data_IF_146613708883
#
_entry.id   IF_146613708883
#
_cell.length_a   1.000
_cell.length_b   1.000
_cell.length_c   1.000
_cell.angle_alpha   90.00
_cell.angle_beta   90.00
_cell.angle_gamma   90.00
#
_symmetry.space_group_name_H-M   'P 1'
#
loop_
_entity.id
_entity.type
_entity.pdbx_description
1 polymer ?
#
# COMPACT_ATOMS: atom_id res chain seq x y z
N UNK A 1 19.56 18.70 -14.37
CA UNK A 1 18.99 19.22 -13.32
C UNK A 1 18.87 18.27 -11.86
N UNK A 2 20.04 19.28 -11.11
CA UNK A 2 20.35 17.79 -9.93
C UNK A 2 19.29 18.49 -8.86
N UNK A 3 18.13 18.13 -7.92
CA UNK A 3 17.59 18.47 -7.16
C UNK A 3 18.31 18.39 -6.02
N UNK A 4 18.71 19.27 -5.31
CA UNK A 4 19.67 18.91 -3.81
C UNK A 4 18.66 19.55 -3.17
N UNK A 5 17.88 18.57 -2.40
CA UNK A 5 16.47 18.71 -0.73
C UNK A 5 17.39 19.34 0.56
N UNK A 6 17.61 20.74 0.70
CA UNK A 6 18.19 20.90 1.77
C UNK A 6 17.02 20.82 3.20
N UNK A 7 17.83 19.83 4.01
CA UNK A 7 17.18 19.47 5.37
C UNK A 7 17.49 20.74 6.25
N UNK A 8 16.69 21.54 6.96
CA UNK A 8 17.03 22.19 7.92
C UNK A 8 16.23 21.43 9.35
N UNK A 9 16.83 20.76 10.12
CA UNK A 9 16.94 20.83 11.64
C UNK A 9 16.88 22.50 12.31
N UNK A 10 15.95 22.85 12.74
CA UNK A 10 15.46 23.55 13.75
C UNK A 10 15.20 22.27 15.27
N UNK A 11 16.53 22.32 16.01
CA UNK A 11 17.01 22.05 17.40
C UNK A 11 16.21 22.98 18.23
N UNK A 12 15.27 22.98 18.94
CA UNK A 12 14.87 23.33 20.18
C UNK A 12 13.35 23.35 20.82
N UNK A 13 12.92 21.82 20.96
CA UNK A 13 11.61 22.02 21.64
C UNK A 13 11.60 20.92 22.17
N UNK A 14 11.48 20.55 23.66
CA UNK A 14 10.87 18.99 24.20
C UNK A 14 10.07 18.57 23.96
N UNK A 15 9.87 17.11 23.88
CA UNK A 15 8.79 16.38 23.57
C UNK A 15 7.22 16.79 22.68
N UNK A 16 7.81 16.62 21.55
CA UNK A 16 6.28 16.04 20.50
C UNK A 16 6.74 16.09 19.12
N UNK A 17 7.41 14.94 18.50
CA UNK A 17 8.17 14.60 17.50
C UNK A 17 7.42 14.87 15.95
N UNK A 18 6.91 16.63 15.85
CA UNK A 18 5.44 16.65 14.91
C UNK A 18 6.29 17.15 13.51
N UNK A 19 6.51 15.77 13.16
CA UNK A 19 7.69 15.55 11.57
C UNK A 19 6.39 16.27 10.48
N UNK A 20 6.65 17.95 10.59
CA UNK A 20 5.52 18.52 9.37
C UNK A 20 6.48 18.42 8.08
N UNK A 21 6.15 17.39 7.27
CA UNK A 21 6.42 17.58 6.16
C UNK A 21 5.82 18.73 4.85
N UNK A 22 6.30 19.71 4.74
CA UNK A 22 5.62 20.67 3.46
C UNK A 22 5.51 20.24 2.32
N UNK A 23 4.31 19.98 1.70
CA UNK A 23 3.84 19.74 0.33
C UNK A 23 3.95 21.31 -0.21
N UNK A 24 4.74 21.28 -1.11
CA UNK A 24 4.86 22.28 -1.92
C UNK A 24 3.78 21.93 -3.02
N UNK A 25 2.24 22.47 -3.09
CA UNK A 25 1.26 22.43 -3.97
C UNK A 25 1.24 23.38 -5.27
N UNK A 26 2.70 23.83 -5.61
CA UNK A 26 2.89 24.71 -6.68
C UNK A 26 3.44 23.49 -7.98
N UNK A 27 2.38 22.84 -8.62
CA UNK A 27 2.08 22.64 -10.05
C UNK A 27 0.71 23.12 -10.00
N UNK A 28 0.90 24.41 -10.24
CA UNK A 28 0.14 25.22 -11.24
C UNK A 28 -0.06 24.59 -12.36
N UNK A 29 -1.49 24.83 -12.85
CA UNK A 29 -1.81 24.25 -14.25
C UNK A 29 -0.76 25.72 -14.96
N UNK A 30 0.23 25.00 -15.72
CA UNK A 30 0.19 26.04 -17.20
C UNK A 30 -0.41 25.85 -18.12
N UNK A 31 -1.63 26.53 -17.79
CA UNK A 31 -2.34 27.03 -19.40
C UNK A 31 -1.07 28.15 -20.19
N UNK A 32 -1.26 26.76 -21.40
CA UNK A 32 -0.40 27.52 -23.11
C UNK A 32 -1.92 28.20 -23.39
N UNK A 33 -2.36 29.02 -23.51
CA UNK A 33 -3.21 30.08 -23.87
C UNK A 33 -2.99 30.54 -25.18
N UNK A 34 -2.32 30.14 -26.40
CA UNK A 34 -2.03 30.86 -27.40
C UNK A 34 -2.71 30.64 -28.84
N UNK A 35 -2.95 31.90 -29.62
CA UNK A 35 -4.22 31.36 -30.52
C UNK A 35 -3.50 31.01 -32.19
N UNK A 36 -3.97 30.35 -32.65
CA UNK A 36 -4.50 30.48 -34.12
C UNK A 36 -5.10 28.91 -34.42
N UNK A 37 -6.82 29.58 -34.98
CA UNK A 37 -7.33 29.04 -35.95
C UNK A 37 -7.94 27.88 -36.58
N UNK A 38 -9.20 27.61 -37.61
CA UNK A 38 -10.05 26.44 -37.44
C UNK A 38 -9.20 25.55 -38.51
N UNK A 39 -9.46 24.04 -38.42
CA UNK A 39 -9.35 23.35 -39.46
C UNK A 39 -10.15 22.08 -39.45
N UNK A 40 -11.08 21.75 -40.26
CA UNK A 40 -12.15 20.86 -40.24
C UNK A 40 -11.56 19.04 -40.95
N UNK A 41 -11.64 18.35 -40.64
CA UNK A 41 -11.55 17.22 -41.10
C UNK A 41 -12.17 15.62 -40.07
N UNK A 42 -12.84 15.23 -41.10
CA UNK A 42 -14.00 14.21 -40.85
C UNK A 42 -12.84 13.07 -40.95
N UNK A 43 -13.44 12.05 -40.26
CA UNK A 43 -13.50 10.38 -40.83
C UNK A 43 -13.80 9.51 -39.85
N UNK A 44 -14.93 8.97 -40.63
CA UNK A 44 -15.64 7.88 -39.69
C UNK A 44 -14.94 6.48 -40.10
N UNK A 45 -14.57 5.23 -39.29
CA UNK A 45 -15.10 3.87 -39.90
C UNK A 45 -15.38 3.30 -38.67
N UNK A 46 -16.86 2.75 -39.36
CA UNK A 46 -17.13 1.55 -38.61
C UNK A 46 -16.60 0.16 -37.98
N UNK A 47 -17.02 -0.05 -36.89
CA UNK A 47 -16.51 -1.57 -35.82
C UNK A 47 -18.07 -2.27 -36.45
N UNK A 48 -17.97 -3.79 -37.57
CA UNK A 48 -18.72 -4.67 -36.62
C UNK A 48 -18.38 -5.69 -35.60
N UNK A 49 -19.89 -6.31 -35.86
CA UNK A 49 -20.18 -6.73 -34.01
C UNK A 49 -19.68 -8.12 -34.25
N UNK A 50 -18.77 -8.57 -32.88
CA UNK A 50 -18.44 -9.69 -32.53
C UNK A 50 -18.48 -10.38 -31.47
N UNK A 51 -19.46 -11.07 -31.23
CA UNK A 51 -20.13 -11.96 -29.72
C UNK A 51 -18.66 -12.25 -29.20
N UNK A 52 -18.21 -11.73 -28.46
CA UNK A 52 -17.63 -13.57 -27.56
C UNK A 52 -18.14 -12.71 -25.85
N UNK A 53 -19.10 -13.59 -25.64
CA UNK A 53 -19.18 -14.35 -23.63
C UNK A 53 -18.09 -13.45 -23.15
N UNK A 54 -18.55 -12.41 -22.48
CA UNK A 54 -17.14 -12.08 -21.25
C UNK A 54 -17.58 -12.94 -20.38
N UNK A 55 -16.51 -13.73 -19.97
CA UNK A 55 -16.60 -13.75 -18.42
C UNK A 55 -15.86 -12.81 -18.03
N UNK A 56 -16.53 -12.52 -17.29
CA UNK A 56 -16.01 -10.45 -16.62
C UNK A 56 -15.10 -10.92 -15.53
N UNK A 57 -13.58 -11.22 -15.89
CA UNK A 57 -12.33 -10.87 -15.38
C UNK A 57 -13.01 -9.27 -14.33
N UNK A 58 -12.46 -9.32 -13.39
CA UNK A 58 -12.32 -7.83 -12.53
C UNK A 58 -11.74 -6.84 -12.89
N UNK A 59 -11.76 -6.04 -13.06
CA UNK A 59 -11.14 -5.09 -14.03
C UNK A 59 -10.32 -4.85 -12.59
N UNK A 60 -8.77 -5.18 -12.94
CA UNK A 60 -7.74 -4.97 -12.73
C UNK A 60 -6.61 -5.95 -12.16
N UNK A 61 -6.96 -7.35 -12.26
CA UNK A 61 -5.89 -8.48 -12.24
C UNK A 61 -4.79 -8.29 -12.93
N UNK A 62 -3.53 -8.18 -13.06
CA UNK A 62 -2.19 -7.81 -14.40
C UNK A 62 -2.70 -9.49 -14.37
N UNK A 63 -2.16 -9.51 -15.97
CA UNK A 63 -1.96 -10.22 -16.39
C UNK A 63 -1.43 -12.06 -16.03
N UNK A 64 -2.10 -12.91 -15.71
CA UNK A 64 -2.01 -14.33 -15.17
C UNK A 64 -1.63 -14.30 -13.73
N UNK A 65 -1.60 -12.91 -12.60
CA UNK A 65 -1.44 -13.38 -11.64
C UNK A 65 -2.10 -14.32 -10.45
N UNK A 66 -1.92 -14.89 -9.56
CA UNK A 66 -2.56 -16.06 -9.14
C UNK A 66 -3.27 -15.22 -8.37
N UNK A 67 -4.82 -15.59 -8.37
CA UNK A 67 -5.61 -15.19 -7.85
C UNK A 67 -5.73 -15.98 -6.19
N UNK A 68 -6.35 -15.76 -5.24
CA UNK A 68 -6.43 -15.69 -4.33
C UNK A 68 -7.70 -15.25 -3.39
N UNK A 69 -8.79 -16.12 -2.78
CA UNK A 69 -10.13 -15.97 -2.09
C UNK A 69 -11.07 -17.18 -3.02
N UNK A 70 -12.01 -16.46 -2.90
CA UNK A 70 -13.45 -17.19 -3.38
C UNK A 70 -13.48 -17.59 -5.02
N UNK A 71 -13.20 -18.15 -5.41
CA UNK A 71 -13.57 -18.47 -7.29
C UNK A 71 -12.19 -18.41 -7.68
N UNK A 72 -10.84 -17.93 -6.63
CA UNK A 72 -9.11 -17.98 -7.02
C UNK A 72 -8.86 -19.29 -7.07
N UNK A 73 -7.64 -19.33 -7.59
CA UNK A 73 -6.54 -20.41 -7.63
C UNK A 73 -6.28 -21.07 -6.04
N UNK A 74 -6.03 -20.10 -5.53
CA UNK A 74 -6.20 -20.47 -4.20
C UNK A 74 -6.77 -20.16 -2.97
N UNK A 75 -7.14 -20.35 -1.70
CA UNK A 75 -8.36 -19.98 -0.93
C UNK A 75 -7.66 -18.78 0.16
N UNK A 76 -6.20 -18.93 0.21
CA UNK A 76 -5.35 -18.12 1.33
C UNK A 76 -4.05 -17.80 0.76
N UNK A 77 -3.56 -16.63 1.13
CA UNK A 77 -2.76 -15.61 0.92
C UNK A 77 -0.74 -16.62 0.92
N UNK A 78 -1.34 -17.34 2.72
CA UNK A 78 -0.16 -18.99 2.53
C UNK A 78 -0.29 -19.75 1.92
N UNK A 79 -1.36 -20.17 1.01
CA UNK A 79 -0.96 -20.64 -0.10
C UNK A 79 -0.64 -20.45 -0.98
N UNK A 80 -0.88 -19.44 -1.93
CA UNK A 80 -0.70 -18.62 -2.88
C UNK A 80 0.73 -18.08 -3.11
N UNK A 81 1.39 -17.76 -1.35
CA UNK A 81 2.87 -17.10 -1.44
C UNK A 81 3.89 -18.68 -1.33
N UNK A 82 3.38 -19.70 -1.80
CA UNK A 82 3.86 -21.38 -1.70
C UNK A 82 4.21 -21.84 -2.94
N UNK A 83 3.42 -20.75 -3.93
CA UNK A 83 3.16 -21.08 -5.56
C UNK A 83 4.60 -19.84 -6.11
N UNK A 84 4.97 -20.65 -6.56
CA UNK A 84 6.50 -19.81 -6.93
C UNK A 84 6.77 -19.87 -8.35
N UNK A 85 5.42 -20.25 -9.25
CA UNK A 85 5.52 -19.88 -10.70
C UNK A 85 5.45 -18.10 -10.90
N UNK A 86 5.13 -17.43 -9.91
CA UNK A 86 4.68 -16.43 -10.39
C UNK A 86 4.65 -15.20 -9.16
N UNK A 87 5.57 -14.02 -9.28
CA UNK A 87 5.90 -12.94 -8.12
C UNK A 87 4.96 -12.10 -7.96
N UNK A 88 3.45 -12.30 -8.76
CA UNK A 88 2.13 -11.73 -8.67
C UNK A 88 0.97 -12.23 -8.17
N UNK A 89 0.33 -11.92 -7.15
CA UNK A 89 -0.58 -11.94 -6.29
C UNK A 89 -1.42 -11.03 -6.53
N UNK A 90 -2.74 -11.88 -6.85
CA UNK A 90 -4.23 -10.67 -6.49
C UNK A 90 -5.35 -11.53 -5.63
N UNK A 91 -5.83 -10.69 -4.98
CA UNK A 91 -6.97 -10.96 -3.25
C UNK A 91 -7.81 -10.15 -4.24
N UNK A 92 -9.22 -11.07 -3.55
CA UNK A 92 -10.21 -11.11 -4.09
C UNK A 92 -11.38 -11.24 -2.83
N UNK A 93 -10.75 -11.46 -1.41
CA UNK A 93 -11.35 -11.34 -0.40
C UNK A 93 -10.22 -11.16 1.06
N UNK A 94 -11.70 -10.25 1.85
CA UNK A 94 -11.31 -10.24 3.57
C UNK A 94 -10.31 -11.53 4.07
N UNK A 95 -8.88 -11.49 4.66
CA UNK A 95 -7.93 -12.24 4.52
C UNK A 95 -7.68 -12.16 5.93
N UNK A 96 -6.95 -13.27 6.57
CA UNK A 96 -6.35 -12.98 8.64
C UNK A 96 -4.52 -13.16 7.86
N UNK A 97 -4.03 -12.46 9.04
CA UNK A 97 -2.54 -12.63 9.15
C UNK A 97 -1.89 -13.21 8.04
N UNK A 98 -1.09 -12.47 7.13
CA UNK A 98 0.16 -12.80 6.39
C UNK A 98 1.57 -12.61 6.42
N UNK A 99 2.15 -13.29 6.02
CA UNK A 99 3.57 -13.11 6.14
C UNK A 99 4.55 -13.84 4.76
N UNK A 100 5.17 -12.86 4.66
CA UNK A 100 5.94 -12.97 3.46
C UNK A 100 7.33 -13.01 3.28
N UNK A 101 7.88 -13.84 2.88
CA UNK A 101 9.27 -14.09 3.11
C UNK A 101 10.02 -14.31 1.93
N UNK A 102 9.35 -14.35 0.65
CA UNK A 102 9.86 -14.22 -0.50
C UNK A 102 10.24 -12.64 -1.40
N UNK A 103 11.95 -12.58 -2.15
CA UNK A 103 11.80 -11.17 -2.80
C UNK A 103 10.76 -11.03 -3.60
N UNK A 104 11.03 -10.26 -4.32
CA UNK A 104 9.97 -9.32 -5.17
C UNK A 104 8.84 -9.90 -5.40
N UNK A 105 7.85 -10.15 -4.33
CA UNK A 105 6.20 -10.34 -3.97
C UNK A 105 5.73 -8.89 -4.61
N UNK A 106 4.75 -9.07 -5.53
CA UNK A 106 3.46 -7.77 -5.52
C UNK A 106 2.21 -8.72 -5.18
N UNK A 107 1.66 -8.04 -4.23
CA UNK A 107 0.12 -8.41 -3.96
C UNK A 107 -1.06 -7.37 -4.45
N UNK A 108 -1.65 -7.62 -5.13
CA UNK A 108 -2.87 -6.84 -5.41
C UNK A 108 -4.00 -6.68 -4.55
N UNK A 109 -4.38 -5.84 -4.03
CA UNK A 109 -6.12 -6.13 -3.38
C UNK A 109 -7.13 -5.63 -4.63
N UNK A 110 -8.33 -6.44 -4.53
CA UNK A 110 -9.37 -6.06 -5.72
C UNK A 110 -10.04 -3.96 -5.06
N UNK A 111 -10.24 -3.40 -5.95
CA UNK A 111 -10.33 -2.29 -6.14
C UNK A 111 -10.84 -2.13 -7.25
N UNK A 112 -11.98 -1.15 -7.13
CA UNK A 112 -12.87 -0.03 -8.23
C UNK A 112 -11.78 1.19 -8.25
N UNK A 113 -10.78 1.41 -7.89
CA UNK A 113 -9.91 2.58 -8.06
C UNK A 113 -8.65 2.37 -7.12
N UNK A 114 -7.46 2.38 -8.40
CA UNK A 114 -6.49 2.13 -7.73
C UNK A 114 -5.99 3.02 -7.24
N UNK A 115 -6.09 4.63 -7.34
CA UNK A 115 -5.24 5.46 -6.45
C UNK A 115 -6.17 6.17 -5.21
N UNK A 116 -7.11 5.16 -5.17
CA UNK A 116 -8.14 5.73 -3.92
C UNK A 116 -8.24 4.71 -2.80
N UNK A 117 -7.33 4.61 -1.38
CA UNK A 117 -7.56 3.81 -0.92
C UNK A 117 -8.89 3.58 -0.06
N UNK A 118 -10.00 4.46 -0.01
CA UNK A 118 -11.10 4.88 0.65
C UNK A 118 -11.88 3.58 -0.69
N UNK A 119 -11.42 2.99 -1.89
CA UNK A 119 -12.50 2.39 -2.82
C UNK A 119 -11.90 0.86 -2.08
N UNK A 120 -10.85 0.36 -1.53
CA UNK A 120 -10.33 -0.64 -1.44
C UNK A 120 -11.19 -1.94 -0.61
N UNK A 121 -11.21 -2.97 -1.49
CA UNK A 121 -12.35 -4.26 -0.86
C UNK A 121 -12.28 -5.84 -0.32
N UNK A 122 -10.24 -5.13 -0.06
CA UNK A 122 -9.95 -6.41 0.41
C UNK A 122 -9.42 -5.94 2.25
N UNK A 123 -9.74 -6.57 3.10
CA UNK A 123 -9.00 -6.27 4.07
C UNK A 123 -8.09 -7.30 4.92
N UNK A 124 -6.81 -7.05 5.48
CA UNK A 124 -6.35 -8.35 5.93
C UNK A 124 -5.92 -7.84 7.51
N UNK A 125 -7.07 -9.01 8.10
CA UNK A 125 -6.90 -8.20 9.86
C UNK A 125 -6.35 -9.45 10.92
N UNK A 126 -5.65 -8.54 11.89
CA UNK A 126 -5.62 -9.62 12.95
C UNK A 126 -6.31 -8.35 14.15
N UNK A 127 -5.85 -9.13 15.55
CA UNK A 127 -6.27 -8.94 16.49
C UNK A 127 -5.07 -9.07 18.05
N UNK A 128 -3.75 -8.83 17.43
CA UNK A 128 -2.88 -9.69 18.55
C UNK A 128 -1.71 -8.49 18.74
N UNK A 129 -1.46 -8.14 19.76
CA UNK A 129 -0.56 -7.59 20.45
C UNK A 129 0.77 -8.05 20.59
N UNK A 130 1.72 -6.93 21.15
CA UNK A 130 3.23 -7.65 21.09
C UNK A 130 3.62 -8.63 22.21
N UNK A 131 2.83 -8.74 23.18
CA UNK A 131 2.72 -9.15 24.60
C UNK A 131 2.47 -10.65 24.15
N UNK A 132 1.01 -10.47 23.87
CA UNK A 132 0.57 -11.91 23.17
C UNK A 132 1.56 -12.60 22.17
N UNK A 133 1.68 -11.82 21.09
CA UNK A 133 3.04 -12.44 19.81
C UNK A 133 4.42 -12.82 20.43
N UNK A 134 4.59 -12.36 21.49
CA UNK A 134 5.88 -12.76 21.86
C UNK A 134 6.93 -11.55 21.65
N UNK A 135 7.14 -10.68 20.15
CA UNK A 135 7.29 -9.47 20.21
C UNK A 135 6.90 -8.71 19.11
N UNK A 136 7.04 -7.63 18.77
CA UNK A 136 6.30 -6.00 17.77
C UNK A 136 6.09 -6.74 16.82
N UNK A 137 7.36 -7.45 15.84
CA UNK A 137 7.42 -7.74 14.59
C UNK A 137 6.30 -9.23 14.40
N UNK A 138 6.28 -10.09 15.48
CA UNK A 138 5.16 -11.39 15.48
C UNK A 138 3.79 -10.88 15.53
N UNK A 139 3.65 -9.49 15.89
CA UNK A 139 2.33 -9.02 16.26
C UNK A 139 1.97 -8.49 14.78
N UNK A 140 2.68 -8.30 13.88
CA UNK A 140 2.29 -7.48 12.90
C UNK A 140 0.96 -8.47 12.11
N UNK A 141 0.30 -7.90 11.41
CA UNK A 141 -1.08 -8.45 10.72
C UNK A 141 -0.55 -8.61 9.13
N UNK A 142 0.43 -7.61 8.64
CA UNK A 142 1.24 -8.05 7.60
C UNK A 142 2.68 -7.99 7.80
N UNK A 143 3.22 -8.79 7.73
CA UNK A 143 4.78 -9.20 8.07
C UNK A 143 5.51 -9.64 6.94
N UNK A 144 6.62 -8.52 6.75
CA UNK A 144 7.39 -8.77 5.58
C UNK A 144 8.61 -9.34 6.28
N UNK A 145 9.19 -10.12 6.01
CA UNK A 145 10.50 -11.09 6.55
C UNK A 145 11.82 -10.07 5.89
N UNK A 146 12.94 -10.72 6.95
CA UNK A 146 14.07 -9.82 6.66
C UNK A 146 14.89 -9.90 5.31
N UNK A 147 14.38 -10.83 4.70
CA UNK A 147 14.97 -11.84 3.24
C UNK A 147 14.10 -10.87 2.14
N UNK A 148 12.50 -10.52 2.19
CA UNK A 148 11.86 -10.51 1.34
C UNK A 148 11.85 -8.78 0.70
N UNK A 149 12.91 -8.82 0.11
CA UNK A 149 13.14 -7.65 -0.63
C UNK A 149 12.51 -6.76 -1.95
N UNK A 150 12.26 -6.00 -2.41
CA UNK A 150 11.42 -5.93 -3.31
C UNK A 150 9.96 -6.27 -3.41
N UNK A 151 9.86 -5.96 -2.14
CA UNK A 151 8.06 -6.37 -2.21
C UNK A 151 7.09 -5.08 -2.27
N UNK A 152 6.30 -5.35 -3.23
CA UNK A 152 4.94 -4.11 -3.36
C UNK A 152 3.40 -5.02 -2.80
N UNK A 153 3.21 -3.82 -1.72
CA UNK A 153 1.69 -3.65 -1.80
C UNK A 153 0.77 -2.62 -2.28
N UNK A 154 -0.22 -3.41 -3.14
CA UNK A 154 -1.53 -2.58 -3.39
C UNK A 154 -3.16 -2.62 -3.21
N UNK A 155 -3.85 -1.21 -2.67
CA UNK A 155 -4.88 -1.62 -2.42
C UNK A 155 -5.81 -2.28 -1.73
N UNK A 156 -4.79 -2.75 -0.45
CA UNK A 156 -5.32 -3.77 0.67
C UNK A 156 -5.43 -2.81 1.77
N UNK A 157 -6.60 -3.16 2.16
CA UNK A 157 -6.20 -2.76 4.06
C UNK A 157 -5.91 -3.16 4.45
N UNK A 158 -5.33 -2.89 5.65
CA UNK A 158 -4.96 -4.04 6.46
C UNK A 158 -4.75 -3.35 7.97
N UNK A 159 -5.39 -4.05 9.22
CA UNK A 159 -5.97 -3.46 10.69
C UNK A 159 -5.28 -4.32 11.17
N UNK A 160 -4.94 -3.59 12.44
CA UNK A 160 -4.66 -4.50 13.65
C UNK A 160 -5.94 -3.70 14.49
N UNK A 161 -6.68 -5.14 15.40
CA UNK A 161 -7.92 -4.64 16.05
C UNK A 161 -7.91 -5.00 16.85
N UNK A 162 -6.87 -4.59 18.09
CA UNK A 162 -5.90 -5.76 19.56
C UNK A 162 -6.76 -4.30 19.86
N UNK A 163 -6.31 -2.80 19.63
CA UNK A 163 -7.39 -1.67 20.08
C UNK A 163 -5.83 -1.18 21.68
N UNK A 164 -6.92 -0.78 22.20
CA UNK A 164 -5.88 0.47 23.14
C UNK A 164 -4.97 -0.95 24.07
N UNK A 165 -4.05 -0.67 24.79
CA UNK A 165 -3.43 -0.75 26.13
C UNK A 165 -2.46 -1.42 25.81
N UNK A 166 -2.06 -2.00 24.21
CA UNK A 166 -0.37 -2.42 24.26
C UNK A 166 -0.48 -2.36 22.69
N UNK A 167 0.97 -2.49 22.00
CA UNK A 167 1.44 -2.36 21.02
C UNK A 167 1.39 -3.39 20.06
N UNK A 168 -0.14 -2.94 18.86
CA UNK A 168 -0.08 -4.26 18.40
C UNK A 168 -0.17 -3.17 16.74
N UNK A 169 0.78 -4.46 15.91
CA UNK A 169 1.50 -3.79 14.54
C UNK A 169 0.45 -4.40 13.40
N UNK A 170 0.04 -3.19 12.48
CA UNK A 170 -0.96 -4.05 11.25
C UNK A 170 0.15 -4.46 10.09
N UNK A 171 1.14 -3.02 10.46
CA UNK A 171 2.47 -3.72 8.67
C UNK A 171 3.57 -3.57 9.40
N UNK A 172 4.52 -4.46 9.61
CA UNK A 172 5.62 -4.98 10.09
C UNK A 172 6.55 -5.21 8.75
N UNK A 173 7.21 -4.24 8.44
CA UNK A 173 8.30 -4.43 7.31
C UNK A 173 9.75 -4.35 7.81
N UNK A 174 10.29 -5.64 7.86
CA UNK A 174 11.87 -5.94 8.21
C UNK A 174 12.74 -6.00 7.10
N UNK A 175 12.17 -5.55 5.87
CA UNK A 175 13.56 -6.11 4.81
C UNK A 175 13.42 -4.65 3.95
N UNK A 176 14.16 -4.34 2.72
CA UNK A 176 14.20 -3.42 2.07
C UNK A 176 14.02 -2.79 0.43
N UNK A 177 13.83 -2.07 -0.22
CA UNK A 177 12.78 -1.77 -1.56
C UNK A 177 11.75 -2.16 -1.33
N UNK A 178 10.74 -1.34 -0.42
CA UNK A 178 9.68 -2.32 0.28
C UNK A 178 8.37 -0.51 -0.19
N UNK A 179 7.62 -1.47 -0.98
CA UNK A 179 6.64 -0.44 -1.39
C UNK A 179 4.83 -0.48 -1.32
N UNK A 180 4.35 0.67 -1.05
CA UNK A 180 2.87 0.55 -0.23
C UNK A 180 2.17 1.64 -1.21
N UNK A 181 1.21 1.42 -1.71
CA UNK A 181 0.35 1.72 -3.03
C UNK A 181 -1.13 2.07 -2.53
N UNK A 182 -1.65 3.13 -2.35
CA UNK A 182 -3.21 3.34 -2.14
C UNK A 182 -3.62 2.50 -1.25
N UNK A 183 -2.77 1.67 -0.10
CA UNK A 183 -3.42 1.21 1.35
C UNK A 183 -3.74 2.05 2.15
N UNK A 184 -5.12 1.31 3.32
CA UNK A 184 -4.84 1.88 4.40
C UNK A 184 -4.69 0.99 5.58
N UNK A 185 -3.60 1.62 6.25
CA UNK A 185 -3.44 1.17 7.35
C UNK A 185 -4.05 1.63 9.12
N UNK A 186 -4.69 0.43 9.76
CA UNK A 186 -5.31 0.72 10.45
C UNK A 186 -5.00 -0.14 12.01
N UNK A 187 -4.76 1.07 13.26
CA UNK A 187 -4.64 0.24 14.29
C UNK A 187 -4.92 1.27 15.78
N UNK A 188 -4.17 0.84 16.50
CA UNK A 188 -4.36 1.82 17.79
C UNK A 188 -2.59 2.15 18.58
N UNK A 189 -1.52 1.62 19.01
CA UNK A 189 -0.23 1.75 19.27
C UNK A 189 0.69 1.11 18.47
N UNK A 190 1.72 1.77 17.98
CA UNK A 190 2.68 0.62 16.86
C UNK A 190 2.09 0.02 15.59
N UNK A 191 1.18 0.97 15.11
CA UNK A 191 0.67 0.57 13.91
C UNK A 191 1.27 0.39 12.44
N UNK A 192 2.46 1.38 12.33
CA UNK A 192 3.71 0.71 11.50
C UNK A 192 4.64 0.65 12.02
N UNK A 193 5.50 -0.87 12.02
CA UNK A 193 6.93 -0.85 12.41
C UNK A 193 7.75 -0.85 10.93
N UNK A 194 8.46 0.59 10.39
CA UNK A 194 8.97 0.34 8.90
C UNK A 194 10.80 0.02 9.47
N UNK A 195 10.69 -0.76 9.84
CA UNK A 195 12.12 -1.33 10.76
C UNK A 195 13.69 -1.31 9.60
N UNK A 196 13.48 -1.90 8.62
CA UNK A 196 14.91 -1.85 7.73
C UNK A 196 14.77 -1.47 6.33
N UNK A 197 15.42 -0.67 5.36
CA UNK A 197 16.12 -0.95 4.18
C UNK A 197 15.09 0.28 3.77
N UNK A 198 15.22 0.75 2.42
CA UNK A 198 14.07 1.64 1.72
C UNK A 198 12.63 1.80 1.66
N UNK A 199 11.97 2.02 2.03
CA UNK A 199 10.73 2.24 1.76
C UNK A 199 9.48 3.55 1.68
N UNK A 200 8.59 3.29 0.58
CA UNK A 200 7.91 4.36 0.14
C UNK A 200 6.54 4.08 0.71
N UNK A 201 5.57 4.97 0.66
CA UNK A 201 4.14 4.81 1.26
C UNK A 201 3.46 5.95 -0.18
N UNK A 202 2.51 5.77 -0.72
CA UNK A 202 2.45 6.64 -1.55
C UNK A 202 0.59 6.08 -1.74
N UNK A 203 0.24 7.46 -1.92
CA UNK A 203 -1.54 7.70 -2.05
C UNK A 203 -2.55 6.97 -0.57
N UNK A 204 -1.52 6.34 0.14
CA UNK A 204 -1.96 5.59 1.42
C UNK A 204 -2.29 6.38 2.91
N UNK A 205 -3.43 5.76 3.41
CA UNK A 205 -4.14 5.91 4.60
C UNK A 205 -3.37 5.60 6.06
N UNK A 206 -2.53 6.19 6.85
CA UNK A 206 -2.15 5.30 8.06
C UNK A 206 -2.78 6.14 9.20
N UNK A 207 -3.80 5.56 9.71
CA UNK A 207 -4.22 5.95 10.80
C UNK A 207 -4.01 5.21 12.54
N UNK A 208 -3.48 5.68 13.42
CA UNK A 208 -3.96 5.36 14.94
C UNK A 208 -3.64 6.00 16.03
N UNK A 209 -3.61 6.00 17.54
CA UNK A 209 -3.80 6.26 18.18
C UNK A 209 -2.49 7.16 18.93
N UNK A 210 -1.54 6.12 19.29
CA UNK A 210 -0.46 6.36 19.87
C UNK A 210 0.98 5.58 19.50
N UNK A 211 1.83 6.58 18.87
CA UNK A 211 3.27 5.47 18.56
C UNK A 211 2.80 5.11 16.76
N UNK A 212 2.03 5.63 16.53
CA UNK A 212 1.47 4.54 15.34
C UNK A 212 2.21 4.80 14.39
N UNK A 213 2.99 5.39 13.91
CA UNK A 213 3.84 4.82 13.22
C UNK A 213 5.58 4.95 13.73
N UNK A 214 6.26 3.76 13.77
CA UNK A 214 7.37 3.80 14.46
C UNK A 214 8.49 3.47 13.26
N UNK A 215 9.78 4.20 12.92
CA UNK A 215 10.52 4.51 11.75
C UNK A 215 11.57 3.77 12.45
N UNK A 216 12.58 2.78 11.90
CA UNK A 216 14.04 2.70 12.31
C UNK A 216 14.73 2.79 11.06
N UNK A 217 13.82 3.18 10.05
CA UNK A 217 15.53 3.33 8.67
C UNK A 217 14.49 5.01 8.16
N UNK A 218 14.98 4.83 6.40
CA UNK A 218 15.01 5.80 5.66
C UNK A 218 13.51 6.03 4.91
N UNK A 219 12.57 6.65 4.70
CA UNK A 219 11.26 6.72 4.30
C UNK A 219 11.58 7.50 3.01
N UNK A 220 11.24 7.64 1.59
CA UNK A 220 10.89 8.62 0.78
C UNK A 220 10.08 8.96 0.25
N UNK A 221 8.49 8.52 0.63
CA UNK A 221 7.31 9.88 0.71
C UNK A 221 6.55 9.39 1.23
N UNK A 222 5.64 9.99 1.95
CA UNK A 222 4.35 10.16 2.51
C UNK A 222 3.42 10.90 2.62
N UNK A 223 2.63 10.62 1.80
CA UNK A 223 1.60 11.05 0.90
C UNK A 223 0.35 10.34 2.31
N UNK A 224 0.06 11.04 3.48
CA UNK A 224 -0.85 10.49 4.10
C UNK A 224 -1.89 11.67 4.20
N UNK A 225 -3.03 11.60 5.21
CA UNK A 225 -4.37 11.89 6.11
C UNK A 225 -4.25 11.62 7.62
N UNK A 226 -3.66 12.80 8.55
CA UNK A 226 -4.34 12.05 9.90
C UNK A 226 -5.44 12.69 10.15
N UNK A 227 -6.36 12.36 10.31
CA UNK A 227 -7.77 12.33 10.80
C UNK A 227 -7.02 12.26 12.46
N UNK A 228 -7.56 13.55 13.50
CA UNK A 228 -7.31 13.39 14.63
C UNK A 228 -9.08 13.32 15.43
#
# INVERSE_FOLDING_TARGET
MQLVLNLTSEASVPERFLLKVVVDTRLQCASFCGPCLPGTATTTITAKPTSSTASSNPTGIPAGAITIGNGGRYSTISAALKDTSRSASFCLLFLLKVYIERANVKIYGQTPNKLDYGSNTVTITSGLSAAQAGNNDKSGTVRIGGSATGVALYNLNIANTYGKGAQAIALSVQAGQFGCYACKLTGYQDTLLANKGAQFYGKSYINGATDFVNIRTRIVHLDYKIDN
#
